data_IF_367679497492
#
_entry.id   IF_367679497492
#
_cell.length_a   1.000
_cell.length_b   1.000
_cell.length_c   1.000
_cell.angle_alpha   90.00
_cell.angle_beta   90.00
_cell.angle_gamma   90.00
#
_symmetry.space_group_name_H-M   'P 1'
#
loop_
_entity.id
_entity.type
_entity.pdbx_description
1 polymer ?
#
# COMPACT_ATOMS: atom_id res chain seq x y z
N UNK A 1 -21.73 41.56 -7.90
CA UNK A 1 -22.31 40.29 -7.59
C UNK A 1 -21.17 39.13 -7.72
N UNK A 2 -20.51 38.38 -6.68
CA UNK A 2 -19.62 37.28 -7.35
C UNK A 2 -20.52 35.95 -7.54
N UNK A 3 -20.63 35.59 -8.50
CA UNK A 3 -21.11 34.42 -9.24
C UNK A 3 -20.09 33.01 -8.32
N UNK A 4 -20.58 32.47 -7.26
CA UNK A 4 -20.22 31.55 -6.67
C UNK A 4 -20.24 30.42 -7.77
N UNK A 5 -19.18 30.03 -8.56
CA UNK A 5 -18.61 28.83 -9.04
C UNK A 5 -19.06 27.44 -8.65
N UNK A 6 -19.85 27.06 -8.85
CA UNK A 6 -20.77 25.49 -8.22
C UNK A 6 -19.56 25.22 -9.29
N UNK A 7 -18.40 24.34 -8.44
CA UNK A 7 -17.59 23.68 -9.23
C UNK A 7 -18.18 22.46 -9.28
N UNK A 8 -17.99 22.16 -10.79
CA UNK A 8 -19.38 21.02 -10.93
C UNK A 8 -18.28 19.59 -10.61
N UNK A 9 -19.06 18.65 -10.01
CA UNK A 9 -18.71 17.29 -9.60
C UNK A 9 -18.31 16.47 -10.86
N UNK A 10 -16.75 17.08 -11.22
CA UNK A 10 -16.41 15.56 -11.66
C UNK A 10 -16.12 14.57 -11.25
N UNK A 11 -16.69 13.88 -11.23
CA UNK A 11 -16.57 12.37 -10.22
C UNK A 11 -15.57 11.91 -10.57
N UNK A 12 -14.50 12.46 -8.82
CA UNK A 12 -12.90 11.75 -9.32
C UNK A 12 -12.96 10.05 -9.99
N UNK A 13 -11.87 10.38 -10.71
CA UNK A 13 -11.63 9.29 -11.81
C UNK A 13 -11.75 7.59 -10.83
N UNK A 14 -12.60 6.53 -10.75
CA UNK A 14 -12.77 5.34 -10.15
C UNK A 14 -11.36 5.13 -9.65
N UNK A 15 -10.29 5.07 -10.33
CA UNK A 15 -9.15 4.85 -9.27
C UNK A 15 -8.09 5.57 -8.34
N UNK A 16 -8.79 7.30 -8.61
CA UNK A 16 -8.19 8.13 -7.71
C UNK A 16 -9.33 7.17 -6.37
N UNK A 17 -10.66 6.94 -6.28
CA UNK A 17 -11.51 6.96 -5.05
C UNK A 17 -11.38 5.49 -4.73
N UNK A 18 -10.87 4.97 -5.34
CA UNK A 18 -10.57 3.56 -4.75
C UNK A 18 -8.57 3.63 -3.63
N UNK A 19 -8.22 4.55 -4.64
CA UNK A 19 -6.95 5.04 -4.05
C UNK A 19 -7.10 5.31 -2.86
N UNK A 20 -8.05 6.98 -2.65
CA UNK A 20 -8.16 7.35 -1.54
C UNK A 20 -9.31 6.28 -0.70
N UNK A 21 -9.83 5.25 -1.03
CA UNK A 21 -10.83 4.67 -0.24
C UNK A 21 -9.63 3.80 1.31
N UNK A 22 -9.20 3.32 0.06
CA UNK A 22 -7.65 2.18 0.56
C UNK A 22 -7.15 3.19 1.78
N UNK A 23 -6.25 4.43 1.82
CA UNK A 23 -5.46 5.14 1.83
C UNK A 23 -6.12 5.78 3.58
N UNK A 24 -7.37 5.27 3.42
CA UNK A 24 -8.36 6.31 4.85
C UNK A 24 -8.58 5.01 5.59
N UNK A 25 -8.77 3.96 5.30
CA UNK A 25 -8.51 2.66 5.61
C UNK A 25 -7.57 2.17 6.37
N UNK A 26 -6.38 2.39 5.74
CA UNK A 26 -5.04 1.82 5.92
C UNK A 26 -4.55 3.26 7.60
N UNK A 27 -5.04 4.42 7.00
CA UNK A 27 -4.30 5.00 8.35
C UNK A 27 -5.48 4.84 9.36
N UNK A 28 -6.62 4.37 9.32
CA UNK A 28 -7.82 4.12 10.53
C UNK A 28 -8.86 5.27 10.57
N UNK A 29 -8.57 5.71 9.25
CA UNK A 29 -9.82 6.87 9.69
C UNK A 29 -11.32 6.39 8.95
N UNK A 30 -11.46 5.57 8.30
CA UNK A 30 -12.93 4.83 8.46
C UNK A 30 -13.15 3.38 8.37
N UNK A 31 -13.62 2.88 8.66
CA UNK A 31 -14.10 1.62 8.24
C UNK A 31 -14.59 0.96 6.69
N UNK A 32 -14.28 -0.64 6.26
CA UNK A 32 -14.86 -0.76 4.89
C UNK A 32 -16.08 -0.13 4.59
N UNK A 33 -17.65 -0.70 5.14
CA UNK A 33 -18.63 0.25 5.38
C UNK A 33 -18.78 1.71 4.57
N UNK A 34 -18.03 2.43 5.47
CA UNK A 34 -18.03 3.75 5.80
C UNK A 34 -17.25 4.16 4.03
N UNK A 35 -16.02 3.58 3.61
CA UNK A 35 -15.33 3.62 2.87
C UNK A 35 -16.35 3.43 1.57
N UNK A 36 -16.94 2.14 1.59
CA UNK A 36 -17.69 2.19 0.57
C UNK A 36 -18.62 2.92 -0.22
N UNK A 37 -19.42 3.82 0.80
CA UNK A 37 -20.77 4.55 1.23
C UNK A 37 -19.59 5.69 0.46
N UNK A 38 -19.01 6.25 1.11
CA UNK A 38 -18.43 7.78 0.77
C UNK A 38 -17.52 7.47 -0.54
N UNK A 39 -17.12 6.49 -0.85
CA UNK A 39 -16.34 6.58 -2.61
C UNK A 39 -17.26 6.38 -3.44
N UNK A 40 -17.89 5.65 -3.28
CA UNK A 40 -18.74 4.70 -4.00
C UNK A 40 -17.83 3.78 -4.98
N UNK A 41 -16.86 2.80 -3.99
CA UNK A 41 -16.30 2.16 -4.47
C UNK A 41 -16.78 0.40 -4.23
N UNK A 42 -16.79 -0.46 -4.48
CA UNK A 42 -17.18 -2.13 -3.99
C UNK A 42 -16.02 -2.39 -2.93
N UNK A 43 -16.29 -2.96 -2.17
CA UNK A 43 -15.60 -3.26 -0.98
C UNK A 43 -14.70 -4.68 -1.56
N UNK A 44 -15.36 -5.24 -2.75
CA UNK A 44 -14.18 -6.11 -2.88
C UNK A 44 -12.59 -5.45 -3.52
N UNK A 45 -13.13 -4.55 -4.14
CA UNK A 45 -11.71 -3.50 -5.06
C UNK A 45 -11.33 -3.29 -4.05
N UNK A 46 -11.82 -2.94 -2.62
CA UNK A 46 -10.80 -1.93 -1.53
C UNK A 46 -10.64 -3.08 -1.17
N UNK A 47 -10.86 -4.32 -0.47
CA UNK A 47 -10.22 -5.16 -0.03
C UNK A 47 -8.89 -5.98 -1.39
N UNK A 48 -8.94 -5.94 -2.59
CA UNK A 48 -8.16 -6.20 -3.65
C UNK A 48 -6.47 -5.41 -3.03
N UNK A 49 -7.30 -4.46 -3.05
CA UNK A 49 -5.95 -3.51 -3.27
C UNK A 49 -5.21 -3.59 -1.33
N UNK A 50 -5.70 -3.57 -0.04
CA UNK A 50 -5.63 -3.89 0.73
C UNK A 50 -4.44 -5.27 1.10
N UNK A 51 -5.04 -5.97 0.40
CA UNK A 51 -4.03 -7.49 0.05
C UNK A 51 -3.17 -7.12 -0.75
N UNK A 52 -3.01 -6.58 -1.83
CA UNK A 52 -1.86 -6.61 -2.66
C UNK A 52 -0.79 -5.31 -1.51
N UNK A 53 -1.21 -4.41 -1.13
CA UNK A 53 -0.44 -3.42 -0.04
C UNK A 53 0.07 -4.46 0.97
N UNK A 54 -0.26 -5.20 1.97
CA UNK A 54 -0.22 -6.16 2.53
C UNK A 54 0.77 -6.72 2.29
N UNK A 55 0.85 -7.93 0.90
CA UNK A 55 1.25 -8.91 0.24
C UNK A 55 2.95 -7.86 0.18
N UNK A 56 3.24 -6.77 -0.61
CA UNK A 56 4.64 -5.82 -0.59
C UNK A 56 5.20 -5.44 0.66
N UNK A 57 4.29 -4.95 1.63
CA UNK A 57 4.85 -4.94 3.01
C UNK A 57 5.74 -6.26 3.70
N UNK A 58 4.75 -7.55 3.56
CA UNK A 58 5.37 -8.74 3.86
C UNK A 58 6.81 -9.22 3.05
N UNK A 59 7.08 -8.84 1.39
CA UNK A 59 8.35 -9.19 0.85
C UNK A 59 9.12 -8.13 0.91
N UNK A 60 8.77 -7.13 1.01
CA UNK A 60 9.75 -5.77 1.93
C UNK A 60 10.23 -5.87 3.17
N UNK A 61 9.86 -6.66 3.67
CA UNK A 61 9.93 -7.13 5.25
C UNK A 61 10.73 -8.47 5.87
N UNK A 62 11.01 -9.35 4.67
CA UNK A 62 11.78 -10.58 4.42
C UNK A 62 13.46 -9.68 4.30
N UNK A 63 13.99 -10.35 5.86
CA UNK A 63 15.06 -9.82 5.45
C UNK A 63 15.89 -10.47 4.26
N UNK A 64 17.04 -9.68 3.78
CA UNK A 64 17.58 -10.06 2.15
C UNK A 64 18.64 -11.38 3.13
N UNK A 65 18.33 -12.20 3.01
CA UNK A 65 19.29 -13.88 3.59
C UNK A 65 20.33 -14.09 2.15
N UNK A 66 20.76 -12.99 1.30
CA UNK A 66 21.44 -13.34 0.46
C UNK A 66 23.05 -12.66 0.84
N UNK A 67 23.03 -11.78 2.29
CA UNK A 67 24.41 -11.18 2.86
C UNK A 67 25.06 -12.20 3.15
N UNK A 68 24.37 -13.50 3.86
CA UNK A 68 25.84 -14.08 5.06
C UNK A 68 26.38 -15.59 4.25
N UNK A 69 26.56 -15.33 2.85
CA UNK A 69 27.31 -16.30 2.25
C UNK A 69 28.66 -16.00 1.89
N UNK A 70 29.37 -14.35 1.82
CA UNK A 70 29.95 -13.88 1.95
C UNK A 70 30.81 -13.55 3.03
N UNK A 71 31.38 -14.59 3.91
CA UNK A 71 32.78 -13.97 4.14
C UNK A 71 33.14 -15.47 5.03
N UNK A 72 33.82 -16.91 4.44
CA UNK A 72 34.31 -18.10 5.33
C UNK A 72 35.47 -17.52 5.55
N UNK A 73 36.09 -17.05 6.59
CA UNK A 73 37.76 -17.06 6.91
C UNK A 73 38.02 -18.56 6.32
N UNK A 74 38.98 -18.85 5.61
CA UNK A 74 39.58 -19.66 5.15
C UNK A 74 40.87 -19.47 6.59
N UNK A 75 40.96 -20.70 7.35
CA UNK A 75 42.17 -21.11 8.06
C UNK A 75 43.30 -20.86 7.46
N UNK A 76 44.54 -20.43 7.88
CA UNK A 76 46.22 -20.20 7.59
C UNK A 76 46.72 -21.20 7.46
N UNK A 77 46.92 -22.06 6.10
CA UNK A 77 47.79 -22.98 6.45
C UNK A 77 49.11 -22.99 6.90
N UNK A 78 49.25 -23.32 8.40
CA UNK A 78 50.29 -23.28 9.02
C UNK A 78 51.33 -24.65 7.97
N UNK A 79 52.19 -23.83 7.48
CA UNK A 79 53.82 -24.64 7.01
C UNK A 79 54.77 -24.67 8.04
N UNK A 80 54.72 -26.23 8.50
CA UNK A 80 55.98 -26.31 9.02
C UNK A 80 56.66 -27.57 8.77
#
# INVERSE_FOLDING_TARGET
MMKTKTDDKNPEPKKIRLQLAISEIMNGYLLLDEAVAKYDVPASSIIQGLKKIQKLKKEAARPNQQESQIIKPTPPKNAK
#
